data_IF_799298078337
#
_entry.id   IF_799298078337
#
_cell.length_a   1.000
_cell.length_b   1.000
_cell.length_c   1.000
_cell.angle_alpha   90.00
_cell.angle_beta   90.00
_cell.angle_gamma   90.00
#
_symmetry.space_group_name_H-M   'P 1'
#
loop_
_entity.id
_entity.type
_entity.pdbx_description
1 polymer ?
#
# COMPACT_ATOMS: atom_id res chain seq x y z
N UNK A 1 -34.60 9.70 82.97
CA UNK A 1 -35.61 8.89 82.99
C UNK A 1 -36.39 9.51 81.87
N UNK A 2 -36.37 8.65 81.17
CA UNK A 2 -37.05 8.38 79.61
C UNK A 2 -38.75 7.90 80.04
N UNK A 3 -39.73 8.75 79.18
CA UNK A 3 -41.00 8.44 79.78
C UNK A 3 -41.32 7.36 78.89
N UNK A 4 -42.11 6.14 79.26
CA UNK A 4 -42.80 4.92 78.34
C UNK A 4 -43.53 5.62 77.40
N UNK A 5 -43.06 5.03 76.22
CA UNK A 5 -43.81 5.13 74.88
C UNK A 5 -45.00 4.58 75.24
N UNK A 6 -45.90 5.40 74.61
CA UNK A 6 -47.83 5.30 75.19
C UNK A 6 -47.81 4.44 73.75
N UNK A 7 -47.47 3.65 73.35
CA UNK A 7 -47.39 2.42 72.01
C UNK A 7 -47.14 0.76 72.55
N UNK A 8 -46.01 0.87 73.61
CA UNK A 8 -45.42 -0.26 74.00
C UNK A 8 -46.64 -1.08 74.35
N UNK A 9 -46.39 -2.29 73.81
CA UNK A 9 -47.78 -3.38 74.06
C UNK A 9 -47.42 -4.06 76.07
N UNK A 10 -46.99 -3.10 76.72
CA UNK A 10 -46.49 -4.00 78.24
C UNK A 10 -47.93 -3.25 79.12
N UNK A 11 -48.06 -4.06 78.82
CA UNK A 11 -49.07 -5.04 79.78
C UNK A 11 -49.88 -4.55 80.85
N UNK A 12 -51.05 -3.96 81.27
CA UNK A 12 -51.79 -4.21 81.90
C UNK A 12 -53.24 -3.85 81.05
N UNK A 13 -54.47 -5.48 81.58
CA UNK A 13 -55.81 -5.33 81.32
C UNK A 13 -56.69 -4.03 81.07
N UNK A 14 -56.79 -3.34 80.29
CA UNK A 14 -57.15 -2.04 80.10
C UNK A 14 -58.98 -1.87 80.75
N UNK A 15 -59.22 -1.48 81.44
CA UNK A 15 -60.47 -1.00 82.07
C UNK A 15 -61.77 -1.82 80.99
N UNK A 16 -61.50 -1.11 80.15
CA UNK A 16 -62.63 -1.45 79.32
C UNK A 16 -62.23 -2.91 78.80
N UNK A 17 -61.17 -3.92 78.44
CA UNK A 17 -61.08 -4.93 78.12
C UNK A 17 -61.59 -5.85 79.54
N UNK A 18 -61.66 -5.29 80.75
CA UNK A 18 -62.06 -6.39 82.05
C UNK A 18 -63.11 -6.26 81.85
N UNK A 19 -64.06 -5.25 81.58
CA UNK A 19 -65.51 -5.05 81.75
C UNK A 19 -65.95 -5.81 80.43
N UNK A 20 -65.66 -5.75 79.06
CA UNK A 20 -65.57 -6.92 77.99
C UNK A 20 -65.49 -8.13 78.41
N UNK A 21 -65.36 -8.84 78.87
CA UNK A 21 -64.45 -9.59 79.47
C UNK A 21 -65.85 -10.37 80.25
N UNK A 22 -66.25 -9.24 81.49
CA UNK A 22 -67.22 -9.40 82.07
C UNK A 22 -68.38 -9.68 81.63
N UNK A 23 -68.87 -8.74 80.46
CA UNK A 23 -69.90 -8.90 79.55
C UNK A 23 -69.97 -9.97 78.92
N UNK A 24 -68.95 -10.36 78.19
CA UNK A 24 -68.37 -12.22 77.36
C UNK A 24 -69.34 -13.14 78.82
N UNK A 25 -68.31 -13.00 79.25
CA UNK A 25 -68.92 -14.07 80.61
C UNK A 25 -70.53 -14.42 80.96
N UNK A 26 -70.92 -13.06 81.50
CA UNK A 26 -72.64 -12.59 81.53
C UNK A 26 -73.46 -13.26 80.29
N UNK A 27 -72.91 -13.86 79.17
CA UNK A 27 -73.40 -14.05 78.30
C UNK A 27 -74.41 -12.58 77.38
N UNK A 28 -74.00 -11.50 78.24
CA UNK A 28 -74.90 -10.46 77.28
C UNK A 28 -74.25 -10.03 75.93
N UNK A 29 -73.12 -10.56 75.56
CA UNK A 29 -72.43 -9.98 74.63
C UNK A 29 -71.52 -11.27 74.14
N UNK A 30 -71.61 -12.32 72.58
CA UNK A 30 -70.90 -13.04 72.60
C UNK A 30 -69.73 -12.84 71.76
N UNK A 31 -68.77 -13.71 71.99
CA UNK A 31 -67.60 -14.18 71.47
C UNK A 31 -67.57 -13.50 69.74
N UNK A 32 -68.50 -13.73 69.06
CA UNK A 32 -68.57 -13.73 67.91
C UNK A 32 -68.91 -12.68 67.67
N UNK A 33 -69.81 -11.53 68.21
CA UNK A 33 -70.29 -10.19 68.06
C UNK A 33 -69.24 -9.05 68.08
N UNK A 34 -68.25 -9.77 69.15
CA UNK A 34 -67.03 -8.81 69.22
C UNK A 34 -65.64 -8.85 67.86
N UNK A 35 -65.75 -10.31 68.10
CA UNK A 35 -65.00 -10.97 66.57
C UNK A 35 -65.40 -10.20 65.17
N UNK A 36 -66.73 -9.96 64.90
CA UNK A 36 -67.23 -9.26 64.11
C UNK A 36 -66.39 -8.15 63.59
N UNK A 37 -66.24 -6.84 64.38
CA UNK A 37 -65.45 -5.96 64.49
C UNK A 37 -63.80 -6.10 64.15
N UNK A 38 -63.57 -7.29 64.41
CA UNK A 38 -61.94 -7.52 64.25
C UNK A 38 -61.83 -7.99 62.90
N UNK A 39 -62.69 -8.33 61.98
CA UNK A 39 -62.51 -8.09 60.61
C UNK A 39 -61.47 -6.83 60.21
N UNK A 40 -60.30 -7.09 60.07
CA UNK A 40 -59.22 -6.41 59.21
C UNK A 40 -59.54 -5.35 58.56
N UNK A 41 -59.76 -4.24 58.87
CA UNK A 41 -60.77 -3.42 57.94
C UNK A 41 -59.50 -3.18 56.33
N UNK A 42 -60.57 -3.17 55.43
CA UNK A 42 -60.05 -3.53 53.82
C UNK A 42 -58.86 -2.38 53.40
N UNK A 43 -58.65 -1.16 54.29
CA UNK A 43 -58.28 -0.01 54.07
C UNK A 43 -56.52 -0.38 54.55
N UNK A 44 -56.31 -1.42 55.61
CA UNK A 44 -54.83 -1.57 56.03
C UNK A 44 -54.40 -2.48 54.61
N UNK A 45 -55.19 -3.23 54.37
CA UNK A 45 -54.41 -4.64 53.55
C UNK A 45 -53.87 -3.47 52.18
N UNK A 46 -55.29 -2.22 52.42
CA UNK A 46 -54.54 -1.91 50.66
C UNK A 46 -53.59 -0.70 50.92
N UNK A 47 -53.29 -0.35 51.57
CA UNK A 47 -52.11 0.77 51.85
C UNK A 47 -50.73 -0.43 52.10
N UNK A 48 -50.58 -1.56 52.36
CA UNK A 48 -49.86 -2.59 52.61
C UNK A 48 -49.57 -2.67 50.96
N UNK A 49 -50.56 -3.39 50.33
CA UNK A 49 -50.72 -3.19 48.79
C UNK A 49 -50.00 -2.42 47.80
N UNK A 50 -50.46 -0.86 47.97
CA UNK A 50 -49.99 0.05 48.04
C UNK A 50 -48.51 0.64 47.74
N UNK A 51 -48.25 -0.04 49.24
CA UNK A 51 -46.65 0.16 49.61
C UNK A 51 -45.85 -0.40 49.17
N UNK A 52 -46.66 -2.04 48.53
CA UNK A 52 -45.86 -2.76 48.07
C UNK A 52 -45.71 -2.60 46.68
N UNK A 53 -46.73 -1.71 46.05
CA UNK A 53 -46.35 -1.66 44.82
C UNK A 53 -46.10 -0.60 44.42
N UNK A 54 -45.48 0.52 45.25
CA UNK A 54 -44.58 1.66 45.15
C UNK A 54 -43.27 1.09 45.57
N UNK A 55 -43.05 0.13 46.21
CA UNK A 55 -41.97 -0.23 46.39
C UNK A 55 -40.98 -1.08 45.37
N UNK A 56 -42.01 -1.74 44.31
CA UNK A 56 -41.76 -2.53 43.17
C UNK A 56 -41.71 -1.60 42.04
N UNK A 57 -42.41 -0.51 42.10
CA UNK A 57 -42.31 0.45 40.83
C UNK A 57 -40.43 1.14 40.99
N UNK A 58 -40.18 1.58 42.37
CA UNK A 58 -39.09 2.05 42.56
C UNK A 58 -37.81 1.35 42.52
N UNK A 59 -38.08 -0.16 42.53
CA UNK A 59 -36.94 -1.34 42.46
C UNK A 59 -36.95 -1.81 40.81
N UNK A 60 -37.99 -1.53 39.69
CA UNK A 60 -38.28 -1.55 38.45
C UNK A 60 -37.41 0.00 38.18
N UNK A 61 -37.37 1.06 38.44
CA UNK A 61 -36.84 2.28 37.96
C UNK A 61 -35.18 2.60 38.09
N UNK A 62 -35.33 1.71 39.46
CA UNK A 62 -33.40 1.11 39.93
C UNK A 62 -32.85 0.84 38.61
N UNK A 63 -33.61 -0.32 38.50
CA UNK A 63 -33.16 -1.29 37.75
C UNK A 63 -32.54 -1.10 36.31
N UNK A 64 -33.72 0.02 35.63
CA UNK A 64 -33.50 0.31 34.51
C UNK A 64 -32.65 0.75 34.13
N UNK A 65 -32.22 1.74 35.38
CA UNK A 65 -31.31 2.71 35.34
C UNK A 65 -29.67 1.93 35.05
N UNK A 66 -29.88 1.07 36.14
CA UNK A 66 -28.45 0.01 35.99
C UNK A 66 -28.61 -0.73 34.75
N UNK A 67 -29.50 -1.18 33.82
CA UNK A 67 -29.43 -1.34 32.45
C UNK A 67 -29.08 0.15 31.41
N UNK A 68 -29.25 0.59 32.14
CA UNK A 68 -28.88 2.00 30.93
C UNK A 68 -27.11 2.49 30.85
N UNK A 69 -26.80 1.85 32.32
CA UNK A 69 -25.13 2.21 32.85
C UNK A 69 -24.92 1.51 32.00
N UNK A 70 -24.80 -0.29 32.45
CA UNK A 70 -24.49 -1.07 31.41
C UNK A 70 -24.26 -1.30 30.28
N UNK A 71 -25.26 -0.76 29.29
CA UNK A 71 -25.31 -0.67 27.95
C UNK A 71 -23.99 0.81 27.47
N UNK A 72 -24.25 1.61 28.27
CA UNK A 72 -23.12 2.84 27.79
C UNK A 72 -22.06 2.66 28.07
N UNK A 73 -21.37 2.01 29.29
CA UNK A 73 -20.11 1.19 29.31
C UNK A 73 -20.19 -0.07 28.27
N UNK A 74 -20.97 -0.54 27.89
CA UNK A 74 -20.74 -1.71 26.85
C UNK A 74 -20.73 -1.01 25.44
N UNK A 75 -21.45 0.22 25.02
CA UNK A 75 -20.76 0.88 23.81
C UNK A 75 -19.80 2.09 24.12
N UNK A 76 -19.46 1.66 25.00
CA UNK A 76 -17.67 2.76 25.44
C UNK A 76 -16.70 1.85 25.83
N UNK A 77 -16.81 0.40 25.93
CA UNK A 77 -15.68 -0.39 26.61
C UNK A 77 -14.79 -0.19 25.41
N UNK A 78 -14.60 -0.03 24.10
CA UNK A 78 -13.90 -0.22 23.54
C UNK A 78 -13.09 0.70 22.65
N UNK A 79 -12.91 2.18 23.86
CA UNK A 79 -12.56 3.64 23.75
C UNK A 79 -11.83 3.39 25.19
N UNK A 80 -13.15 2.98 26.68
CA UNK A 80 -12.69 3.08 27.94
C UNK A 80 -11.80 2.01 28.73
N UNK A 81 -12.37 0.77 28.04
CA UNK A 81 -12.00 -0.69 28.48
C UNK A 81 -10.29 -0.84 28.29
N UNK A 82 -9.10 -1.28 29.30
CA UNK A 82 -8.20 -1.24 29.02
C UNK A 82 -7.71 -2.73 28.15
N UNK A 83 -8.73 -3.51 28.34
CA UNK A 83 -8.69 -4.51 27.14
C UNK A 83 -8.63 -4.30 25.56
N UNK A 84 -9.50 -3.45 25.56
CA UNK A 84 -9.16 -3.07 24.13
C UNK A 84 -9.00 -2.27 23.35
N UNK A 85 -8.32 -1.74 24.67
CA UNK A 85 -7.28 -0.27 23.67
C UNK A 85 -5.98 -1.08 23.90
N UNK A 86 -5.25 -1.77 24.80
CA UNK A 86 -4.42 -2.71 24.49
C UNK A 86 -4.28 -3.45 23.40
N UNK A 87 -5.09 -4.17 22.94
CA UNK A 87 -5.52 -5.03 21.81
C UNK A 87 -5.45 -3.77 20.76
N UNK A 88 -6.08 -2.65 19.99
CA UNK A 88 -5.73 -1.70 19.61
C UNK A 88 -4.65 -1.13 19.18
N UNK A 89 -3.73 -1.18 20.26
CA UNK A 89 -2.45 -0.38 20.68
C UNK A 89 -1.04 -1.98 20.32
N UNK A 90 -1.71 -2.41 20.98
CA UNK A 90 -0.69 -3.89 20.05
C UNK A 90 -0.82 -4.08 18.31
N UNK A 91 -2.26 -3.98 18.05
CA UNK A 91 -2.31 -3.99 16.36
C UNK A 91 -1.26 -2.76 15.72
N UNK A 92 -1.57 -1.59 16.27
CA UNK A 92 -1.08 -0.61 15.99
C UNK A 92 0.92 -0.49 16.05
N UNK A 93 0.84 -1.02 17.03
CA UNK A 93 2.52 -1.58 17.48
C UNK A 93 2.94 -2.35 16.48
N UNK A 94 2.29 -3.48 16.01
CA UNK A 94 2.53 -4.26 15.05
C UNK A 94 2.57 -3.67 13.86
N UNK A 95 1.90 -2.85 13.17
CA UNK A 95 1.55 -2.57 12.11
C UNK A 95 2.96 -1.55 11.82
N UNK A 96 3.31 -0.48 13.00
CA UNK A 96 4.59 0.32 13.23
C UNK A 96 5.92 0.05 12.82
N UNK A 97 6.28 -1.78 13.64
CA UNK A 97 7.12 -2.66 13.18
C UNK A 97 7.39 -3.00 11.96
N UNK A 98 6.54 -3.41 11.14
CA UNK A 98 6.46 -4.20 9.87
C UNK A 98 6.86 -2.95 9.03
N UNK A 99 6.25 -1.34 9.00
CA UNK A 99 6.33 0.02 8.81
C UNK A 99 8.09 -0.07 8.85
N UNK A 100 8.27 -0.05 10.08
CA UNK A 100 10.27 0.19 10.16
C UNK A 100 10.97 -1.25 9.33
N UNK A 101 11.07 -2.02 9.17
CA UNK A 101 11.11 -3.57 8.90
C UNK A 101 11.41 -2.46 6.79
N UNK A 102 10.10 -2.82 6.47
CA UNK A 102 9.82 -1.85 4.93
C UNK A 102 10.85 -1.14 4.96
N UNK A 103 11.03 0.18 5.82
CA UNK A 103 11.64 0.96 5.40
C UNK A 103 13.02 0.68 5.37
N UNK A 104 13.49 -0.38 5.90
CA UNK A 104 15.14 -0.59 6.34
C UNK A 104 15.19 -1.20 5.23
N UNK A 105 14.26 -2.23 4.64
CA UNK A 105 14.55 -3.09 3.61
C UNK A 105 14.97 -2.24 2.37
N UNK A 106 13.82 -0.72 2.36
CA UNK A 106 14.02 -0.56 0.97
C UNK A 106 15.50 0.78 0.83
N UNK A 107 15.72 0.59 2.16
CA UNK A 107 17.07 1.72 2.06
C UNK A 107 18.51 1.08 1.92
N UNK A 108 17.95 -0.08 2.53
CA UNK A 108 19.46 -1.53 1.81
C UNK A 108 18.93 -1.57 0.34
N UNK A 109 17.93 -2.13 -0.19
CA UNK A 109 17.72 -2.37 -1.68
C UNK A 109 17.83 -1.08 -2.27
N UNK A 110 18.19 -0.03 -2.18
CA UNK A 110 18.31 1.46 -2.78
C UNK A 110 20.11 1.24 -2.36
N UNK A 111 20.72 1.17 -1.13
CA UNK A 111 22.10 1.01 -1.40
C UNK A 111 22.50 0.13 -2.12
N UNK A 112 21.86 -1.51 -2.59
CA UNK A 112 22.72 -2.61 -3.14
C UNK A 112 22.42 -2.01 -4.91
N UNK A 113 21.18 -1.52 -5.00
CA UNK A 113 21.01 -0.94 -6.11
C UNK A 113 22.42 -0.15 -6.50
N UNK A 114 22.88 0.90 -5.93
CA UNK A 114 23.04 2.27 -6.27
C UNK A 114 24.94 1.98 -6.02
N UNK A 115 25.31 0.80 -5.58
CA UNK A 115 26.85 -0.14 -5.60
C UNK A 115 26.62 -0.66 -7.20
N UNK A 116 25.97 -1.85 -7.00
CA UNK A 116 25.45 -2.24 -8.57
C UNK A 116 25.94 -1.40 -10.01
N UNK A 117 24.98 -0.67 -9.57
CA UNK A 117 24.76 0.32 -10.52
C UNK A 117 26.56 1.64 -11.06
N UNK A 118 27.24 1.69 -9.73
CA UNK A 118 28.42 2.12 -10.02
C UNK A 118 29.52 1.33 -10.27
N UNK A 119 29.32 0.12 -9.85
CA UNK A 119 30.48 -0.81 -10.48
C UNK A 119 30.20 -1.19 -11.77
N UNK A 120 28.78 -1.23 -12.64
CA UNK A 120 28.92 -1.53 -14.15
C UNK A 120 28.95 0.14 -14.79
N UNK A 121 28.48 1.18 -14.44
CA UNK A 121 29.61 2.46 -14.76
C UNK A 121 31.01 2.36 -14.63
N UNK A 122 31.39 1.34 -14.66
CA UNK A 122 33.20 1.48 -14.12
C UNK A 122 33.45 2.99 -14.22
N UNK A 123 34.15 3.37 -13.11
CA UNK A 123 34.80 5.02 -12.94
C UNK A 123 35.72 4.63 -13.94
N UNK A 124 35.39 5.33 -15.71
CA UNK A 124 36.78 5.70 -16.14
C UNK A 124 37.66 6.60 -15.16
N UNK A 125 38.98 5.88 -15.38
CA UNK A 125 40.39 6.08 -14.35
C UNK A 125 40.60 7.56 -15.07
N UNK A 126 40.75 8.13 -13.85
CA UNK A 126 40.92 10.05 -14.24
C UNK A 126 41.95 10.07 -15.50
N UNK A 127 42.90 9.24 -15.45
CA UNK A 127 43.90 9.04 -16.55
C UNK A 127 43.64 9.35 -17.88
N UNK A 128 42.33 8.07 -18.05
CA UNK A 128 41.92 7.85 -19.58
C UNK A 128 40.68 9.20 -19.98
N UNK A 129 40.22 9.85 -18.90
CA UNK A 129 39.58 10.96 -19.20
C UNK A 129 39.91 11.87 -20.16
N UNK A 130 40.82 12.24 -20.36
CA UNK A 130 41.51 12.94 -21.80
C UNK A 130 41.34 12.57 -22.91
N UNK A 131 41.57 11.48 -23.20
CA UNK A 131 41.61 10.49 -24.44
C UNK A 131 40.19 9.66 -24.55
N UNK A 132 39.17 9.88 -23.50
CA UNK A 132 37.62 9.66 -24.00
C UNK A 132 36.92 10.96 -24.59
N UNK A 133 37.17 12.35 -23.68
CA UNK A 133 36.80 13.31 -24.60
C UNK A 133 37.39 14.01 -25.77
N UNK A 134 38.73 13.39 -26.16
CA UNK A 134 39.13 13.62 -27.45
C UNK A 134 38.29 12.50 -28.59
N UNK A 135 38.26 11.03 -28.20
CA UNK A 135 37.84 10.11 -28.91
C UNK A 135 35.81 10.67 -29.01
N UNK A 136 35.62 11.38 -27.94
CA UNK A 136 34.22 11.79 -28.31
C UNK A 136 33.77 13.12 -28.91
N UNK A 137 34.96 13.92 -29.20
CA UNK A 137 34.84 15.17 -30.28
C UNK A 137 35.32 15.16 -31.54
N UNK A 138 35.99 13.66 -31.59
CA UNK A 138 36.38 12.93 -32.81
C UNK A 138 34.71 12.56 -33.48
N UNK A 139 34.57 11.74 -32.55
CA UNK A 139 32.84 10.99 -32.94
C UNK A 139 32.13 12.27 -33.34
N UNK A 140 31.49 13.15 -32.67
CA UNK A 140 30.46 14.65 -32.66
C UNK A 140 30.85 14.76 -33.99
N UNK A 141 32.09 15.45 -34.25
CA UNK A 141 32.97 16.09 -35.19
C UNK A 141 32.48 15.34 -36.70
N UNK A 142 32.84 13.99 -36.73
CA UNK A 142 32.21 12.97 -37.61
C UNK A 142 31.00 12.57 -38.20
N UNK A 143 30.36 12.61 -37.07
CA UNK A 143 28.64 12.47 -37.42
C UNK A 143 28.43 13.57 -37.95
N UNK A 144 28.87 15.26 -37.88
CA UNK A 144 28.11 16.42 -38.03
C UNK A 144 28.80 16.35 -39.49
N UNK A 145 30.27 16.10 -40.15
CA UNK A 145 30.49 16.21 -41.29
C UNK A 145 29.29 15.12 -42.09
N UNK A 146 29.11 14.14 -41.64
CA UNK A 146 28.69 12.72 -42.12
C UNK A 146 27.15 13.53 -42.61
N UNK A 147 26.30 14.13 -41.67
CA UNK A 147 24.95 14.28 -41.47
C UNK A 147 25.07 16.03 -42.65
N UNK A 148 26.32 17.12 -42.40
CA UNK A 148 26.26 17.93 -43.74
C UNK A 148 26.60 16.98 -45.31
N UNK A 149 27.32 15.86 -45.44
CA UNK A 149 27.59 15.55 -46.69
C UNK A 149 26.04 14.96 -47.02
N UNK A 150 25.60 14.05 -45.78
CA UNK A 150 24.13 13.62 -46.46
C UNK A 150 23.34 14.58 -46.80
N UNK A 151 22.98 15.85 -46.07
CA UNK A 151 22.30 16.95 -46.74
C UNK A 151 22.13 17.32 -47.88
N UNK A 152 23.90 17.72 -48.10
CA UNK A 152 24.85 18.03 -49.61
C UNK A 152 23.47 17.50 -50.43
N UNK A 153 23.89 15.98 -50.49
CA UNK A 153 23.41 14.71 -51.44
C UNK A 153 22.21 15.21 -51.60
N UNK A 154 21.28 14.86 -50.49
CA UNK A 154 19.68 15.40 -50.67
C UNK A 154 19.50 16.54 -51.31
N UNK A 155 19.99 17.91 -51.46
CA UNK A 155 19.91 19.11 -51.89
C UNK A 155 20.27 18.83 -53.13
N UNK A 156 20.22 17.96 -54.16
CA UNK A 156 21.04 18.02 -55.44
C UNK A 156 19.63 17.91 -56.17
N UNK A 157 20.07 18.95 -57.16
CA UNK A 157 18.48 18.86 -57.69
C UNK A 157 18.76 17.87 -58.73
N UNK A 158 17.49 17.78 -59.21
CA UNK A 158 17.09 16.11 -60.10
C UNK A 158 17.28 14.95 -59.93
N UNK A 159 18.41 14.67 -58.46
CA UNK A 159 19.20 13.51 -58.12
C UNK A 159 17.98 12.45 -58.07
N UNK A 160 16.83 12.51 -56.61
CA UNK A 160 15.28 11.66 -56.81
C UNK A 160 14.73 11.26 -58.10
N UNK A 161 14.54 12.20 -59.17
CA UNK A 161 13.90 12.18 -60.63
C UNK A 161 14.85 11.07 -61.45
N UNK A 162 16.27 11.07 -60.94
CA UNK A 162 17.25 10.42 -61.95
C UNK A 162 17.17 9.06 -61.41
N UNK A 163 17.28 9.07 -60.31
CA UNK A 163 16.88 7.74 -59.48
C UNK A 163 15.59 6.79 -59.92
N UNK A 164 14.61 7.40 -59.44
CA UNK A 164 13.10 7.31 -60.25
C UNK A 164 13.34 6.89 -61.40
N UNK A 165 13.81 7.37 -62.67
CA UNK A 165 14.06 7.27 -63.81
C UNK A 165 14.94 5.95 -63.97
N UNK A 166 15.98 5.40 -62.98
CA UNK A 166 17.11 4.40 -63.05
C UNK A 166 15.66 3.51 -62.60
N UNK A 167 15.45 3.56 -61.35
CA UNK A 167 14.64 1.84 -61.05
C UNK A 167 13.41 1.99 -61.69
N UNK A 168 12.68 2.64 -62.70
CA UNK A 168 11.84 2.20 -63.78
C UNK A 168 12.89 1.16 -65.04
N UNK A 169 14.08 2.19 -65.24
CA UNK A 169 14.01 1.40 -66.58
C UNK A 169 14.79 0.04 -65.99
N UNK A 170 15.37 -0.12 -64.92
CA UNK A 170 15.56 -1.50 -64.07
C UNK A 170 14.39 -2.60 -64.26
N UNK A 171 13.18 -2.21 -63.61
CA UNK A 171 11.62 -2.93 -63.56
C UNK A 171 11.80 -2.92 -65.13
N UNK A 172 11.61 -2.34 -65.89
CA UNK A 172 11.86 -2.54 -67.65
C UNK A 172 12.10 -3.73 -68.22
N UNK A 173 13.77 -3.62 -67.63
CA UNK A 173 14.72 -4.84 -68.44
C UNK A 173 14.53 -5.63 -67.58
N UNK A 174 13.78 -5.85 -66.44
CA UNK A 174 13.93 -7.01 -65.95
C UNK A 174 12.42 -7.63 -66.47
N UNK A 175 11.81 -7.39 -66.57
CA UNK A 175 10.13 -7.22 -67.61
C UNK A 175 10.45 -7.85 -68.63
N UNK A 176 11.48 -6.83 -69.61
CA UNK A 176 11.55 -7.42 -70.57
C UNK A 176 12.62 -8.61 -70.90
N UNK A 177 13.12 -9.55 -69.72
CA UNK A 177 14.18 -10.54 -69.51
C UNK A 177 13.30 -11.82 -69.95
N UNK A 178 11.87 -11.59 -69.46
CA UNK A 178 10.84 -12.28 -68.98
C UNK A 178 10.12 -13.16 -70.16
N UNK A 179 10.06 -12.29 -71.34
CA UNK A 179 8.62 -12.13 -72.58
C UNK A 179 9.86 -12.14 -73.91
N UNK A 180 11.22 -12.92 -73.92
CA UNK A 180 11.91 -12.41 -75.16
C UNK A 180 12.82 -14.52 -75.20
N UNK A 181 12.00 -15.43 -75.93
CA UNK A 181 12.88 -16.66 -76.80
C UNK A 181 12.78 -16.74 -78.00
N UNK A 182 14.09 -16.48 -78.58
CA UNK A 182 13.90 -16.40 -80.29
C UNK A 182 15.32 -15.77 -81.16
N UNK A 183 15.82 -16.74 -81.79
CA UNK A 183 16.61 -17.06 -82.99
C UNK A 183 16.85 -15.30 -83.86
N UNK A 184 18.01 -14.88 -84.31
CA UNK A 184 18.98 -15.29 -85.07
C UNK A 184 20.31 -14.75 -85.71
N UNK A 185 21.54 -15.28 -85.75
CA UNK A 185 22.52 -15.26 -86.36
C UNK A 185 22.37 -14.06 -87.45
N UNK A 186 23.24 -12.77 -87.29
CA UNK A 186 23.83 -12.39 -88.76
C UNK A 186 25.28 -11.96 -88.09
N UNK A 187 26.53 -12.18 -89.28
CA UNK A 187 27.71 -12.02 -89.09
C UNK A 187 28.04 -10.25 -89.16
N UNK A 188 28.98 -10.12 -88.75
CA UNK A 188 30.46 -8.81 -88.75
C UNK A 188 30.42 -8.17 -89.65
N UNK A 189 31.11 -7.20 -90.27
CA UNK A 189 32.61 -7.01 -89.92
C UNK A 189 33.59 -5.96 -89.06
N UNK A 190 34.64 -5.81 -88.08
CA UNK A 190 35.27 -5.22 -87.47
C UNK A 190 35.65 -3.79 -87.56
N UNK A 191 36.38 -3.37 -86.88
CA UNK A 191 36.98 -2.10 -86.89
C UNK A 191 38.07 -2.23 -85.49
N UNK A 192 39.59 -2.57 -85.79
CA UNK A 192 40.21 -2.12 -84.20
C UNK A 192 40.49 -0.58 -84.52
N UNK A 193 41.01 -0.36 -82.93
CA UNK A 193 42.06 0.96 -82.37
C UNK A 193 41.41 1.62 -81.06
N UNK A 194 41.96 0.64 -79.88
CA UNK A 194 43.24 0.73 -79.14
C UNK A 194 43.56 2.15 -79.10
N UNK A 195 43.34 1.91 -77.43
CA UNK A 195 43.65 2.92 -76.54
C UNK A 195 44.03 2.33 -75.15
N UNK A 196 45.04 3.11 -74.44
CA UNK A 196 46.04 2.04 -73.76
C UNK A 196 45.94 2.11 -72.36
N UNK A 197 45.71 1.40 -71.39
CA UNK A 197 46.51 1.26 -70.13
C UNK A 197 45.70 2.40 -69.20
N UNK A 198 45.03 2.10 -67.86
CA UNK A 198 45.90 2.42 -66.34
C UNK A 198 45.23 1.23 -65.94
N UNK A 199 45.72 0.16 -65.32
CA UNK A 199 45.45 -0.67 -64.46
C UNK A 199 45.83 -0.07 -62.72
N UNK A 200 44.91 0.60 -62.06
CA UNK A 200 45.16 0.71 -61.03
C UNK A 200 45.25 0.10 -60.43
N UNK A 201 46.10 -0.21 -59.54
CA UNK A 201 47.24 -1.55 -58.41
C UNK A 201 45.98 -1.24 -57.00
N UNK A 202 45.42 -1.96 -56.78
CA UNK A 202 45.06 -2.59 -55.25
C UNK A 202 46.11 -2.92 -54.70
N UNK A 203 46.36 -2.27 -53.77
CA UNK A 203 47.50 -2.73 -52.67
C UNK A 203 46.97 -4.20 -51.70
N UNK A 204 47.42 -5.14 -51.35
CA UNK A 204 46.77 -6.01 -50.30
C UNK A 204 47.43 -5.36 -49.14
N UNK A 205 46.59 -5.42 -48.16
CA UNK A 205 46.49 -5.60 -46.55
C UNK A 205 47.50 -6.86 -46.30
N UNK A 206 48.06 -6.39 -45.96
CA UNK A 206 48.69 -7.70 -44.64
C UNK A 206 49.64 -7.42 -43.80
N UNK A 207 48.99 -7.97 -42.73
CA UNK A 207 49.56 -8.05 -41.24
C UNK A 207 51.10 -7.70 -40.65
N UNK A 208 51.49 -7.33 -39.26
CA UNK A 208 51.50 -7.81 -38.27
C UNK A 208 53.04 -7.40 -38.39
N UNK A 209 53.68 -6.86 -36.86
CA UNK A 209 54.68 -6.88 -36.19
C UNK A 209 54.21 -6.50 -34.66
N UNK A 210 54.59 -8.30 -33.68
CA UNK A 210 54.32 -8.00 -32.42
C UNK A 210 55.33 -7.27 -32.00
N UNK A 211 55.38 -6.41 -31.00
CA UNK A 211 56.58 -6.10 -30.01
C UNK A 211 56.25 -6.70 -28.76
N UNK A 212 57.08 -7.51 -28.14
CA UNK A 212 56.99 -7.79 -26.80
C UNK A 212 57.38 -6.44 -25.94
N UNK A 213 56.89 -6.27 -24.62
CA UNK A 213 57.60 -5.62 -23.71
C UNK A 213 57.21 -6.25 -22.60
N UNK A 214 58.02 -6.22 -21.43
CA UNK A 214 57.50 -6.54 -19.95
C UNK A 214 56.79 -5.71 -19.41
N UNK A 215 56.26 -6.53 -17.87
CA UNK A 215 55.35 -5.58 -17.07
C UNK A 215 55.98 -5.14 -15.58
N UNK A 216 55.62 -4.03 -15.41
CA UNK A 216 56.28 -3.14 -14.42
C UNK A 216 54.87 -3.83 -13.02
N UNK A 217 56.11 -4.45 -12.20
CA UNK A 217 55.51 -4.58 -11.08
C UNK A 217 54.81 -3.75 -10.43
N UNK A 218 53.78 -4.06 -9.63
CA UNK A 218 53.22 -3.42 -7.91
C UNK A 218 54.05 -2.54 -7.31
N UNK A 219 53.54 -1.63 -7.01
CA UNK A 219 53.87 -0.98 -5.46
C UNK A 219 52.15 -1.18 -5.07
N UNK A 220 52.20 -1.52 -4.13
CA UNK A 220 51.15 -1.78 -2.41
C UNK A 220 50.87 -0.15 -2.23
N UNK A 221 49.47 0.20 -2.42
CA UNK A 221 48.86 1.03 -1.36
C UNK A 221 47.89 1.30 -1.18
N UNK A 222 47.28 0.80 -0.09
CA UNK A 222 46.35 1.13 0.65
C UNK A 222 44.52 2.04 0.48
N UNK A 223 43.81 0.31 0.75
CA UNK A 223 42.59 1.11 1.37
C UNK A 223 42.44 2.31 2.23
N UNK A 224 42.06 3.11 1.78
CA UNK A 224 41.60 4.44 2.94
C UNK A 224 40.56 4.96 3.01
N UNK A 225 38.92 4.45 3.21
CA UNK A 225 37.71 4.46 3.59
C UNK A 225 37.57 5.48 4.23
N UNK A 226 37.05 6.79 3.47
CA UNK A 226 36.00 7.71 4.08
C UNK A 226 35.08 7.68 3.56
#
# INVERSE_FOLDING_TARGET
MAAAHPWDPACEPSAAGLLLSHFVASGMVTQEMLNISKKSAPYFVNFSRLQQISNIQAEIYQKNLEIELLKLEKDTADVVHPFFLAQKCHTLQSMNNHLEAVLKEKRSLRQRLLKTTCEENLPIEAVYHRYMVHLLELAVTFIERLENHLETIRNIPHLDENLRKMSHTERERERGRDTGRGRSRFHAPGARRGIQSRVFRIAPWAKGKRQTAAPPRDPQQKWICW
#
